data_IF_575120450781
#
_entry.id   IF_575120450781
#
_cell.length_a   1.000
_cell.length_b   1.000
_cell.length_c   1.000
_cell.angle_alpha   90.00
_cell.angle_beta   90.00
_cell.angle_gamma   90.00
#
_symmetry.space_group_name_H-M   'P 1'
#
loop_
_entity.id
_entity.type
_entity.pdbx_description
1 polymer ?
#
# COMPACT_ATOMS: atom_id res chain seq x y z
N UNK A 1 36.48 -18.13 10.86
CA UNK A 1 35.92 -17.76 11.78
C UNK A 1 34.41 -17.12 11.78
N UNK A 2 33.93 -18.58 12.29
CA UNK A 2 32.18 -18.46 11.87
C UNK A 2 31.61 -17.27 13.08
N UNK A 3 31.22 -16.38 12.96
CA UNK A 3 30.60 -15.60 13.50
C UNK A 3 28.69 -15.93 13.48
N UNK A 4 28.62 -16.13 15.07
CA UNK A 4 27.35 -16.80 15.18
C UNK A 4 26.72 -15.26 15.50
N UNK A 5 26.02 -15.17 14.84
CA UNK A 5 25.08 -13.68 14.53
C UNK A 5 23.86 -14.07 15.61
N UNK A 6 24.14 -13.45 17.09
CA UNK A 6 23.18 -13.72 18.34
C UNK A 6 21.94 -13.08 17.85
N UNK A 7 21.02 -13.79 17.38
CA UNK A 7 19.88 -13.30 17.34
C UNK A 7 19.14 -13.49 19.05
N UNK A 8 18.87 -12.72 19.64
CA UNK A 8 18.51 -12.94 20.86
C UNK A 8 17.30 -13.17 21.37
N UNK A 9 16.35 -13.27 22.32
CA UNK A 9 15.04 -13.30 22.77
C UNK A 9 15.14 -11.86 22.73
N UNK A 10 15.84 -10.94 23.01
CA UNK A 10 15.30 -9.71 23.09
C UNK A 10 15.01 -8.85 21.63
N UNK A 11 15.57 -9.79 20.73
CA UNK A 11 15.76 -8.99 19.37
C UNK A 11 13.63 -9.63 19.17
N UNK A 12 13.97 -10.60 19.05
CA UNK A 12 12.10 -11.26 18.74
C UNK A 12 11.14 -10.78 19.38
N UNK A 13 11.32 -10.06 20.51
CA UNK A 13 10.13 -9.65 21.53
C UNK A 13 10.03 -8.11 20.85
N UNK A 14 11.11 -7.80 20.60
CA UNK A 14 11.60 -6.19 19.85
C UNK A 14 10.63 -6.26 18.51
N UNK A 15 11.01 -7.31 17.55
CA UNK A 15 10.28 -7.49 16.13
C UNK A 15 9.05 -7.29 16.28
N UNK A 16 8.43 -8.38 17.23
CA UNK A 16 6.74 -9.00 18.03
C UNK A 16 6.22 -6.87 18.23
N UNK A 17 7.11 -6.53 19.42
CA UNK A 17 6.41 -5.10 19.60
C UNK A 17 6.59 -4.39 18.40
N UNK A 18 7.53 -3.97 17.22
CA UNK A 18 7.12 -3.48 15.92
C UNK A 18 6.34 -4.13 15.37
N UNK A 19 6.13 -4.84 14.97
CA UNK A 19 4.92 -5.37 14.10
C UNK A 19 3.67 -5.09 14.72
N UNK A 20 3.36 -5.03 16.15
CA UNK A 20 2.09 -4.85 16.55
C UNK A 20 2.32 -3.43 16.84
N UNK A 21 3.21 -3.08 17.28
CA UNK A 21 2.35 -1.48 16.91
C UNK A 21 1.92 -0.94 15.26
N UNK A 22 3.43 -1.40 14.53
CA UNK A 22 2.94 -1.33 13.24
C UNK A 22 1.50 -1.46 12.64
N UNK A 23 1.18 -2.60 13.35
CA UNK A 23 -0.24 -2.74 12.91
C UNK A 23 -1.36 -2.38 13.93
N UNK A 24 -1.52 -2.30 14.80
CA UNK A 24 -2.42 -0.65 15.62
C UNK A 24 -2.13 0.53 14.93
N UNK A 25 -0.81 1.12 14.83
CA UNK A 25 -1.14 2.38 13.64
C UNK A 25 -1.52 2.04 12.37
N UNK A 26 -1.99 0.95 11.39
CA UNK A 26 -2.06 0.60 10.41
C UNK A 26 -3.97 0.48 10.72
N UNK A 27 -4.28 -0.14 11.79
CA UNK A 27 -5.82 -0.04 12.13
C UNK A 27 -6.68 1.23 12.07
N UNK A 28 -5.76 2.14 13.21
CA UNK A 28 -6.16 3.31 13.87
C UNK A 28 -6.17 4.05 12.54
N UNK A 29 -5.23 4.61 11.86
CA UNK A 29 -4.91 5.71 10.95
C UNK A 29 -5.51 5.10 9.18
N UNK A 30 -5.44 3.71 9.43
CA UNK A 30 -5.79 3.37 7.96
C UNK A 30 -6.87 2.49 7.73
N UNK A 31 -7.87 2.48 8.92
CA UNK A 31 -9.05 1.89 8.91
C UNK A 31 -10.16 2.61 9.57
N UNK A 32 -10.24 2.70 11.38
CA UNK A 32 -10.16 3.36 12.29
C UNK A 32 -10.61 5.06 11.71
N UNK A 33 -10.12 5.64 11.45
CA UNK A 33 -10.13 7.11 11.23
C UNK A 33 -11.21 7.58 10.06
N UNK A 34 -10.65 6.54 8.83
CA UNK A 34 -11.33 6.52 7.54
C UNK A 34 -12.63 6.55 7.72
N UNK A 35 -12.90 5.02 8.48
CA UNK A 35 -14.43 4.67 8.88
C UNK A 35 -15.45 5.64 9.87
N UNK A 36 -14.46 6.28 10.69
CA UNK A 36 -15.46 7.40 11.21
C UNK A 36 -15.82 8.50 10.13
N UNK A 37 -15.00 8.58 9.68
CA UNK A 37 -15.25 9.71 8.46
C UNK A 37 -16.06 9.86 7.44
N UNK A 38 -16.22 8.25 7.41
CA UNK A 38 -17.24 7.25 6.12
C UNK A 38 -18.81 7.56 6.90
N UNK A 39 -18.71 8.02 8.30
CA UNK A 39 -20.10 7.98 9.32
C UNK A 39 -20.11 8.84 9.91
N UNK A 40 -19.56 10.16 9.20
CA UNK A 40 -19.75 11.02 9.68
C UNK A 40 -19.65 11.68 10.86
N UNK A 41 -18.59 10.91 11.95
CA UNK A 41 -18.39 11.37 13.48
C UNK A 41 -17.13 11.77 13.64
N UNK A 42 -16.21 12.42 12.79
CA UNK A 42 -14.85 13.15 12.37
C UNK A 42 -15.32 14.05 11.01
N UNK A 43 -14.52 15.20 10.89
CA UNK A 43 -13.96 15.33 9.67
C UNK A 43 -13.63 14.90 8.65
N UNK A 44 -14.76 14.95 7.33
CA UNK A 44 -14.39 13.68 6.32
C UNK A 44 -13.28 13.96 5.27
N UNK A 45 -12.59 12.97 4.64
CA UNK A 45 -11.67 13.61 4.14
C UNK A 45 -12.54 14.14 2.49
N UNK A 46 -12.68 15.23 2.53
CA UNK A 46 -13.46 16.59 1.65
C UNK A 46 -12.21 16.46 0.14
N UNK A 47 -11.27 15.96 0.17
CA UNK A 47 -10.09 16.72 -0.95
C UNK A 47 -9.42 15.16 -1.66
N UNK A 48 -9.35 15.11 -2.74
CA UNK A 48 -8.79 14.04 -3.76
C UNK A 48 -7.69 14.98 -4.47
N UNK A 49 -6.24 14.81 -4.25
CA UNK A 49 -5.74 15.11 -5.92
C UNK A 49 -6.16 14.06 -7.04
N UNK A 50 -6.43 14.84 -7.74
CA UNK A 50 -6.83 14.25 -9.27
C UNK A 50 -5.48 14.21 -10.34
N UNK A 51 -5.44 13.95 -11.68
CA UNK A 51 -4.82 14.34 -12.49
C UNK A 51 -5.69 14.80 -13.55
N UNK A 52 -5.75 16.16 -14.58
CA UNK A 52 -6.56 16.64 -14.95
C UNK A 52 -6.06 17.22 -16.27
N UNK A 53 -7.25 16.62 -17.81
CA UNK A 53 -6.27 16.27 -19.04
C UNK A 53 -5.74 17.94 -19.39
N UNK A 54 -5.99 19.07 -19.12
CA UNK A 54 -5.51 20.36 -18.99
C UNK A 54 -4.55 20.61 -18.30
N UNK A 55 -3.24 21.28 -18.52
CA UNK A 55 -2.72 21.72 -17.73
C UNK A 55 -2.16 22.87 -17.10
N UNK A 56 -2.23 23.15 -16.07
CA UNK A 56 -2.71 23.85 -14.90
C UNK A 56 -1.78 25.42 -15.85
N UNK A 57 -2.55 26.46 -15.67
CA UNK A 57 -1.90 27.54 -16.26
C UNK A 57 -0.72 28.52 -15.72
N UNK A 58 0.00 28.20 -16.12
CA UNK A 58 1.46 29.20 -15.71
C UNK A 58 1.46 30.92 -15.86
N UNK A 59 1.13 31.22 -14.60
CA UNK A 59 0.82 32.88 -15.28
C UNK A 59 2.04 33.68 -16.59
N UNK A 60 1.52 34.29 -17.63
CA UNK A 60 2.25 34.85 -18.85
C UNK A 60 3.52 35.29 -18.27
N UNK A 61 3.34 36.11 -17.27
CA UNK A 61 4.69 37.09 -16.29
C UNK A 61 5.63 36.33 -16.33
N UNK A 62 5.41 34.93 -15.08
CA UNK A 62 6.07 34.14 -15.00
C UNK A 62 6.45 33.44 -16.15
N UNK A 63 5.95 33.13 -17.29
CA UNK A 63 6.56 32.48 -18.65
C UNK A 63 7.74 33.56 -18.93
N UNK A 64 7.31 34.41 -19.74
CA UNK A 64 8.08 35.40 -20.36
C UNK A 64 9.24 36.02 -19.24
N UNK A 65 9.74 35.69 -18.37
CA UNK A 65 10.18 35.87 -17.10
C UNK A 65 11.95 35.00 -17.29
N UNK A 66 10.87 33.40 -17.57
CA UNK A 66 12.23 32.33 -17.62
C UNK A 66 12.65 32.05 -19.54
N UNK A 67 11.78 32.59 -20.30
CA UNK A 67 11.86 32.68 -21.74
C UNK A 67 13.61 33.76 -22.12
N UNK A 68 14.04 34.47 -21.57
CA UNK A 68 15.14 34.81 -21.33
C UNK A 68 16.42 34.19 -21.02
N UNK A 69 16.32 32.96 -20.33
CA UNK A 69 17.03 32.55 -19.92
C UNK A 69 17.56 30.93 -20.10
N UNK A 70 16.64 30.44 -21.11
CA UNK A 70 16.74 29.09 -21.85
C UNK A 70 16.01 28.47 -20.82
N UNK A 71 15.16 28.84 -20.09
CA UNK A 71 14.54 28.07 -19.15
C UNK A 71 13.18 28.16 -19.42
N UNK A 72 11.83 26.52 -19.07
CA UNK A 72 10.98 26.52 -19.80
C UNK A 72 10.28 26.44 -18.22
N UNK A 73 9.28 27.32 -18.14
CA UNK A 73 8.13 26.93 -16.87
C UNK A 73 6.97 26.16 -17.21
N UNK A 74 6.59 24.76 -17.05
CA UNK A 74 5.29 24.43 -17.38
C UNK A 74 4.77 24.04 -16.38
N UNK A 75 2.97 23.82 -16.57
CA UNK A 75 1.92 23.74 -15.66
C UNK A 75 1.90 22.62 -15.11
N UNK A 76 1.79 22.42 -14.05
CA UNK A 76 1.36 20.68 -13.81
C UNK A 76 -0.07 20.49 -14.43
N UNK A 77 -0.11 18.82 -14.45
CA UNK A 77 -1.59 18.28 -14.94
C UNK A 77 -2.51 17.73 -13.45
N UNK A 78 -2.02 18.37 -12.24
CA UNK A 78 -2.70 17.92 -10.85
C UNK A 78 -3.52 19.21 -10.25
N UNK A 79 -4.36 18.91 -9.80
CA UNK A 79 -5.60 19.75 -9.17
C UNK A 79 -6.11 18.73 -7.90
N UNK A 80 -6.91 19.35 -6.83
CA UNK A 80 -7.68 18.96 -6.02
C UNK A 80 -9.01 18.92 -5.75
N UNK A 81 -10.02 17.68 -6.62
CA UNK A 81 -10.91 17.30 -6.22
C UNK A 81 -11.68 17.85 -4.70
N UNK A 82 -12.64 19.26 -4.33
CA UNK A 82 -12.79 19.38 -3.26
C UNK A 82 -14.51 19.12 -3.48
N UNK A 83 -15.06 18.34 -2.83
CA UNK A 83 -16.45 17.99 -2.04
C UNK A 83 -16.96 18.68 -1.01
N UNK A 84 -17.80 19.87 -1.39
CA UNK A 84 -17.81 20.86 -0.51
C UNK A 84 -19.17 19.81 0.75
N UNK A 85 -20.15 19.21 -0.14
CA UNK A 85 -20.96 18.61 1.05
C UNK A 85 -21.01 17.23 1.13
N UNK A 86 -19.93 16.26 1.28
CA UNK A 86 -20.10 15.06 0.30
C UNK A 86 -21.14 13.84 1.54
N UNK A 87 -21.46 13.32 1.10
CA UNK A 87 -22.91 12.76 1.03
C UNK A 87 -22.46 11.17 1.49
N UNK A 88 -22.69 10.48 2.29
CA UNK A 88 -22.58 9.15 2.53
C UNK A 88 -21.68 8.20 1.39
N UNK A 89 -21.92 8.34 0.18
CA UNK A 89 -21.85 7.22 -0.88
C UNK A 89 -20.29 7.84 -1.35
N UNK A 90 -20.09 9.31 -1.39
CA UNK A 90 -18.92 10.05 -1.82
C UNK A 90 -17.97 9.94 -0.87
N UNK A 91 -18.17 10.02 0.14
CA UNK A 91 -17.63 9.91 1.23
C UNK A 91 -16.54 8.34 1.19
N UNK A 92 -17.69 7.33 1.04
CA UNK A 92 -17.33 5.71 0.97
C UNK A 92 -16.14 6.07 -0.05
N UNK A 93 -17.00 6.68 -1.49
CA UNK A 93 -15.76 6.11 -2.45
C UNK A 93 -14.71 6.98 -2.32
N UNK A 94 -14.47 8.11 -1.69
CA UNK A 94 -13.13 8.80 -0.92
C UNK A 94 -12.59 7.81 -0.45
N UNK A 95 -12.85 6.93 0.51
CA UNK A 95 -12.05 6.68 1.76
C UNK A 95 -11.39 4.78 1.62
N UNK A 96 -12.34 4.50 -0.02
CA UNK A 96 -12.46 3.10 -0.28
C UNK A 96 -11.32 2.68 -0.76
N UNK A 97 -10.29 3.11 -1.58
CA UNK A 97 -9.20 2.94 -1.94
C UNK A 97 -7.61 2.90 -0.60
N UNK A 98 -8.16 3.22 0.22
CA UNK A 98 -7.54 3.85 1.57
C UNK A 98 -7.36 2.64 2.44
N UNK A 99 -8.83 2.39 2.42
CA UNK A 99 -9.32 1.11 3.46
C UNK A 99 -8.87 -0.21 2.85
N UNK A 100 -9.45 -0.60 1.66
CA UNK A 100 -8.82 -1.68 0.67
C UNK A 100 -7.35 -1.94 0.84
N UNK A 101 -6.33 -0.76 0.88
CA UNK A 101 -4.78 -1.02 1.24
C UNK A 101 -4.50 -0.85 2.80
N UNK A 102 -5.33 -0.83 3.30
CA UNK A 102 -4.97 -0.92 4.93
C UNK A 102 -5.57 -2.00 5.36
N UNK A 103 -6.65 -2.94 4.68
CA UNK A 103 -6.74 -4.73 4.82
C UNK A 103 -5.58 -5.10 4.58
N UNK A 104 -5.33 -5.03 3.36
CA UNK A 104 -4.08 -6.04 2.95
C UNK A 104 -2.81 -5.59 3.49
N UNK A 105 -2.91 -4.29 4.01
CA UNK A 105 -1.41 -3.91 5.12
C UNK A 105 -1.59 -4.95 6.41
N UNK A 106 -2.72 -4.64 6.91
CA UNK A 106 -3.18 -5.30 8.12
C UNK A 106 -2.96 -6.68 7.97
N UNK A 107 -3.62 -7.61 7.23
CA UNK A 107 -3.29 -9.16 6.62
C UNK A 107 -1.56 -9.39 6.60
N UNK A 108 -0.94 -8.45 5.66
CA UNK A 108 0.23 -8.46 5.84
C UNK A 108 1.45 -8.64 7.56
N UNK A 109 1.00 -7.79 7.97
CA UNK A 109 1.38 -7.77 9.27
C UNK A 109 1.00 -8.46 10.29
N UNK A 110 -0.44 -9.09 9.87
CA UNK A 110 -1.02 -10.41 10.95
C UNK A 110 -0.38 -11.48 10.41
N UNK A 111 0.08 -11.84 9.17
CA UNK A 111 1.20 -12.85 8.74
C UNK A 111 2.42 -12.97 9.81
N UNK A 112 3.13 -11.59 9.44
CA UNK A 112 4.64 -11.42 9.47
C UNK A 112 4.35 -11.52 11.59
N UNK A 113 3.23 -11.29 12.06
CA UNK A 113 3.50 -11.13 13.44
C UNK A 113 3.39 -13.17 13.79
N UNK A 114 2.72 -13.55 13.27
CA UNK A 114 2.72 -15.06 12.91
C UNK A 114 3.55 -15.84 12.62
N UNK A 115 5.15 -15.35 11.52
CA UNK A 115 5.89 -15.64 11.69
C UNK A 115 6.80 -15.27 13.06
N UNK A 116 6.91 -14.36 12.97
CA UNK A 116 7.58 -13.94 14.49
C UNK A 116 7.77 -14.65 15.59
N UNK A 117 6.08 -15.29 15.88
CA UNK A 117 6.03 -15.79 16.86
C UNK A 117 6.60 -17.19 16.84
N UNK A 118 6.77 -17.65 15.36
CA UNK A 118 7.45 -19.22 15.02
C UNK A 118 9.08 -18.67 15.51
N UNK A 119 9.61 -17.66 14.99
CA UNK A 119 10.94 -17.85 15.18
C UNK A 119 11.04 -17.77 16.59
N UNK A 120 10.24 -17.21 17.11
CA UNK A 120 10.31 -16.90 18.89
C UNK A 120 10.43 -18.48 19.57
N UNK A 121 10.10 -20.03 18.64
CA UNK A 121 10.18 -20.63 19.47
C UNK A 121 11.17 -21.87 18.78
N UNK A 122 11.55 -21.16 17.79
CA UNK A 122 13.36 -21.62 17.60
C UNK A 122 13.13 -21.98 16.39
N UNK A 123 12.49 -22.42 15.52
CA UNK A 123 11.53 -23.19 14.77
C UNK A 123 11.13 -22.22 13.19
N UNK A 124 12.33 -21.75 12.01
CA UNK A 124 12.01 -21.11 10.64
C UNK A 124 11.04 -21.61 9.88
N UNK A 125 11.92 -23.35 9.49
CA UNK A 125 11.75 -23.67 8.59
C UNK A 125 10.51 -24.72 8.87
N UNK A 126 9.05 -24.19 9.31
CA UNK A 126 8.01 -24.70 9.37
C UNK A 126 7.00 -24.31 7.81
N UNK A 127 6.64 -25.40 7.52
CA UNK A 127 5.72 -25.41 6.30
C UNK A 127 4.81 -24.23 5.90
N UNK A 128 4.04 -23.92 7.04
CA UNK A 128 3.20 -22.58 7.31
C UNK A 128 3.53 -21.84 7.33
N UNK A 129 5.11 -20.98 7.56
CA UNK A 129 5.61 -20.05 7.12
C UNK A 129 5.62 -19.92 5.96
N UNK A 130 5.93 -20.81 5.06
CA UNK A 130 6.00 -20.59 3.99
C UNK A 130 5.46 -19.88 2.87
N UNK A 131 3.68 -20.75 3.54
CA UNK A 131 2.42 -20.43 3.17
C UNK A 131 1.53 -18.73 3.47
N UNK A 132 2.36 -18.94 4.63
CA UNK A 132 1.82 -17.12 4.95
C UNK A 132 2.44 -15.67 4.36
N UNK A 133 3.89 -16.66 4.02
CA UNK A 133 4.94 -16.09 2.81
C UNK A 133 4.62 -15.40 1.49
N UNK A 134 3.70 -17.17 1.35
CA UNK A 134 2.95 -16.95 -0.08
C UNK A 134 2.03 -15.75 -0.13
N UNK A 135 1.27 -15.95 1.00
CA UNK A 135 -0.25 -15.15 0.74
C UNK A 135 0.25 -13.52 0.89
N UNK A 136 1.49 -12.61 1.76
CA UNK A 136 1.68 -11.99 1.84
C UNK A 136 2.26 -11.06 0.71
N UNK A 137 2.81 -12.05 -0.45
CA UNK A 137 3.86 -11.52 -1.39
C UNK A 137 2.06 -11.84 -2.57
N UNK A 138 1.17 -12.71 -2.44
CA UNK A 138 0.41 -12.29 -3.44
C UNK A 138 -0.74 -11.22 -2.79
N UNK A 139 -0.64 -10.56 -1.48
CA UNK A 139 -1.55 -9.67 -1.22
C UNK A 139 -0.59 -8.30 -1.55
N UNK A 140 0.32 -8.24 -1.98
CA UNK A 140 1.25 -7.42 -2.38
C UNK A 140 1.18 -7.11 -3.83
N UNK A 141 0.90 -8.54 -4.77
CA UNK A 141 0.81 -7.81 -6.11
C UNK A 141 -0.93 -7.40 -6.16
N UNK A 142 -1.40 -7.81 -5.60
CA UNK A 142 -3.22 -8.02 -5.40
C UNK A 142 -3.04 -6.22 -5.18
N UNK A 143 -2.38 -5.58 -4.21
CA UNK A 143 -2.27 -4.17 -3.80
C UNK A 143 -1.67 -3.33 -5.21
N UNK A 144 -0.28 -3.77 -5.81
CA UNK A 144 -0.03 -3.42 -6.78
C UNK A 144 -0.90 -2.96 -7.82
N UNK A 145 -1.60 -4.04 -7.87
CA UNK A 145 -2.92 -3.30 -9.58
C UNK A 145 -3.97 -2.95 -8.67
N UNK A 146 -4.38 -2.93 -7.24
CA UNK A 146 -5.74 -2.14 -6.88
C UNK A 146 -4.86 -0.50 -6.62
N UNK A 147 -3.72 -0.37 -6.37
CA UNK A 147 -3.19 1.01 -6.04
C UNK A 147 -3.67 2.20 -6.89
N UNK A 148 -3.28 1.90 -8.28
CA UNK A 148 -3.87 2.60 -9.27
C UNK A 148 -4.71 2.42 -9.33
N UNK A 149 -5.63 1.25 -9.62
CA UNK A 149 -6.88 1.24 -10.45
C UNK A 149 -8.07 1.58 -9.60
N UNK A 150 -8.14 1.24 -7.68
CA UNK A 150 -9.67 1.66 -7.24
C UNK A 150 -9.20 3.20 -6.81
N UNK A 151 -8.41 4.17 -6.83
CA UNK A 151 -8.66 5.48 -6.97
C UNK A 151 -9.07 6.09 -8.16
N UNK A 152 -8.42 6.15 -9.22
CA UNK A 152 -9.01 5.95 -10.62
C UNK A 152 -10.35 5.79 -10.83
N UNK A 153 -10.89 4.39 -10.72
CA UNK A 153 -12.55 4.02 -10.85
C UNK A 153 -13.52 5.21 -9.88
N UNK A 154 -12.71 5.21 -8.55
CA UNK A 154 -13.51 6.18 -7.71
C UNK A 154 -13.28 7.26 -7.84
N UNK A 155 -12.66 7.66 -8.42
CA UNK A 155 -12.18 9.35 -9.00
C UNK A 155 -13.03 9.08 -10.26
N UNK A 156 -13.39 8.11 -10.99
CA UNK A 156 -14.71 8.48 -11.96
C UNK A 156 -16.23 8.36 -11.64
N UNK A 157 -16.38 7.59 -10.44
CA UNK A 157 -17.50 7.59 -9.58
C UNK A 157 -17.90 8.69 -9.50
N UNK A 158 -17.07 9.78 -8.90
CA UNK A 158 -17.58 10.97 -8.26
C UNK A 158 -17.66 11.87 -9.46
N UNK A 159 -16.32 11.96 -10.20
CA UNK A 159 -17.03 12.71 -11.71
C UNK A 159 -18.30 12.48 -12.01
N UNK A 160 -19.11 11.26 -12.08
CA UNK A 160 -19.89 11.09 -13.36
C UNK A 160 -21.17 11.74 -13.22
N UNK A 161 -21.66 11.90 -14.26
CA UNK A 161 -22.63 12.97 -14.00
C UNK A 161 -22.24 14.54 -13.98
N UNK A 162 -21.27 14.85 -13.78
CA UNK A 162 -20.87 16.25 -13.50
C UNK A 162 -19.90 16.67 -14.76
N UNK A 163 -20.11 18.14 -15.06
CA UNK A 163 -19.08 18.56 -16.12
C UNK A 163 -17.74 18.56 -15.78
N UNK A 164 -17.32 17.72 -14.37
CA UNK A 164 -15.89 17.61 -14.41
C UNK A 164 -15.02 15.68 -14.70
N UNK A 165 -15.94 15.59 -15.10
CA UNK A 165 -15.89 13.96 -16.24
C UNK A 165 -15.14 14.18 -17.03
N UNK A 166 -15.01 14.86 -18.21
CA UNK A 166 -14.76 15.30 -19.37
C UNK A 166 -13.20 15.81 -19.17
N UNK A 167 -12.77 16.45 -17.63
CA UNK A 167 -11.44 17.11 -17.90
C UNK A 167 -10.51 16.56 -16.74
N UNK A 168 -11.32 15.16 -16.10
CA UNK A 168 -10.55 14.32 -15.65
C UNK A 168 -10.60 12.93 -16.36
N UNK A 169 -9.61 12.52 -16.95
CA UNK A 169 -9.09 11.67 -18.20
C UNK A 169 -8.87 10.21 -16.83
N UNK A 170 -9.57 9.07 -17.37
CA UNK A 170 -9.65 7.64 -16.20
C UNK A 170 -8.33 7.44 -16.54
N UNK A 171 -7.33 7.38 -16.00
CA UNK A 171 -5.63 7.52 -16.29
C UNK A 171 -5.27 6.12 -15.25
N UNK A 172 -4.44 5.33 -15.39
CA UNK A 172 -3.91 4.34 -14.23
C UNK A 172 -2.51 4.62 -14.75
N UNK A 173 -1.59 4.61 -13.96
CA UNK A 173 -0.04 4.56 -14.27
C UNK A 173 0.45 3.56 -13.26
N UNK A 174 0.65 2.43 -13.73
CA UNK A 174 1.61 1.19 -12.98
C UNK A 174 2.92 1.27 -12.51
N UNK A 175 3.28 1.78 -11.47
CA UNK A 175 4.82 1.20 -11.15
C UNK A 175 5.02 -0.29 -11.11
N UNK A 176 6.16 -0.59 -11.45
CA UNK A 176 6.90 -1.73 -11.95
C UNK A 176 7.60 -2.02 -10.09
N UNK A 177 7.67 -1.11 -9.50
CA UNK A 177 8.11 -1.51 -7.96
C UNK A 177 7.63 -2.57 -7.28
N UNK A 178 6.07 -2.40 -6.92
CA UNK A 178 5.40 -2.82 -6.42
C UNK A 178 5.21 -4.73 -6.85
N UNK A 179 5.09 -4.90 -8.09
CA UNK A 179 4.85 -6.01 -8.71
C UNK A 179 6.49 -6.53 -8.55
N UNK A 180 7.54 -5.93 -8.18
CA UNK A 180 8.71 -6.61 -8.07
C UNK A 180 8.69 -7.24 -6.75
N UNK A 181 8.28 -6.54 -5.91
CA UNK A 181 8.42 -6.67 -4.29
C UNK A 181 7.40 -8.03 -4.05
N UNK A 182 6.61 -8.12 -4.80
CA UNK A 182 5.68 -9.06 -4.45
C UNK A 182 5.77 -10.51 -5.08
N UNK A 183 7.07 -10.27 -6.49
CA UNK A 183 7.17 -11.29 -6.55
C UNK A 183 8.63 -11.91 -6.24
N UNK A 184 9.37 -11.28 -5.38
CA UNK A 184 10.46 -11.25 -4.47
C UNK A 184 10.06 -11.81 -3.53
N UNK A 185 9.43 -11.46 -2.65
CA UNK A 185 8.93 -12.39 -1.53
C UNK A 185 7.94 -13.34 -1.55
N UNK A 186 6.95 -14.09 -2.85
CA UNK A 186 7.13 -15.28 -3.23
C UNK A 186 7.81 -16.20 -3.61
N UNK A 187 9.25 -15.33 -4.62
CA UNK A 187 10.61 -16.08 -4.53
C UNK A 187 11.26 -16.32 -3.20
N UNK A 188 11.25 -15.65 -2.48
CA UNK A 188 11.35 -15.82 -0.95
C UNK A 188 10.52 -17.18 -0.34
N UNK A 189 9.55 -17.21 -0.34
CA UNK A 189 8.25 -18.41 -0.10
C UNK A 189 8.74 -19.61 -0.55
N UNK A 190 9.02 -19.38 -1.86
CA UNK A 190 9.07 -20.68 -2.53
C UNK A 190 10.99 -21.53 -1.84
N UNK A 191 11.65 -20.55 -1.80
CA UNK A 191 13.20 -20.69 -0.83
C UNK A 191 12.64 -21.44 0.47
N UNK A 192 11.64 -21.16 1.32
CA UNK A 192 11.17 -21.45 2.80
C UNK A 192 10.78 -22.75 2.58
N UNK A 193 9.71 -22.57 1.31
CA UNK A 193 8.95 -24.48 0.94
C UNK A 193 10.06 -25.43 0.75
N UNK A 194 11.23 -25.37 -0.17
CA UNK A 194 12.06 -25.85 -0.43
C UNK A 194 13.64 -26.42 0.74
N UNK A 195 14.18 -25.43 1.35
CA UNK A 195 14.37 -25.27 2.86
C UNK A 195 13.46 -26.20 3.54
N UNK A 196 12.34 -26.10 4.06
CA UNK A 196 11.30 -27.33 4.65
C UNK A 196 11.73 -28.20 3.98
N UNK A 197 11.58 -28.67 3.00
CA UNK A 197 11.65 -30.20 2.32
C UNK A 197 12.92 -30.72 2.32
N UNK A 198 14.13 -30.20 2.06
CA UNK A 198 15.42 -30.76 2.17
C UNK A 198 15.56 -31.26 3.69
N UNK A 199 15.27 -30.29 4.58
CA UNK A 199 15.45 -30.40 5.96
C UNK A 199 14.39 -31.97 6.45
N UNK A 200 12.94 -31.86 5.87
CA UNK A 200 12.41 -33.33 6.22
C UNK A 200 13.24 -34.56 5.73
N UNK A 201 14.10 -34.52 4.35
CA UNK A 201 14.39 -35.31 3.95
C UNK A 201 15.73 -36.06 4.26
N UNK A 202 16.78 -34.90 5.29
CA UNK A 202 17.97 -35.22 6.20
C UNK A 202 17.06 -35.77 7.26
N UNK A 203 16.55 -35.50 7.78
CA UNK A 203 15.60 -36.18 9.22
C UNK A 203 14.93 -37.34 9.08
N UNK A 204 14.40 -37.61 7.87
CA UNK A 204 14.26 -39.43 7.51
C UNK A 204 15.14 -40.36 7.33
N UNK A 205 16.57 -39.87 6.77
CA UNK A 205 17.57 -40.43 6.90
C UNK A 205 18.71 -41.36 8.07
N UNK A 206 17.90 -40.95 9.25
CA UNK A 206 19.24 -41.02 10.59
C UNK A 206 18.51 -42.08 11.21
#
# INVERSE_FOLDING_TARGET
MAGKSGWSGRDNRLLEAVLALAAVLAGVFGILIPVLGVAGAIDPVDTRGVEIGSASRVPADVTASTGGHGMSLTGTHRADLVLAHPGFGERLLLALPGLVGSVLLLLALFLLLRIAGTLRDGDVFVPENARRLSVIGLAALVQAVLSPLLPALTTQLLVRGTPLADEIPFTVTFTGEYLLLGFLVLALAEVFRRGTKLRADTEGLV
#
